data_IF_931157034210
#
_entry.id   IF_931157034210
#
_cell.length_a   1.000
_cell.length_b   1.000
_cell.length_c   1.000
_cell.angle_alpha   90.00
_cell.angle_beta   90.00
_cell.angle_gamma   90.00
#
_symmetry.space_group_name_H-M   'P 1'
#
loop_
_entity.id
_entity.type
_entity.pdbx_description
1 polymer ?
#
# COMPACT_ATOMS: atom_id res chain seq x y z
N UNK A 1 12.04 24.83 -1.96
CA UNK A 1 10.29 24.42 -1.73
C UNK A 1 10.11 23.18 -2.74
N UNK A 2 10.57 22.71 -3.48
CA UNK A 2 10.59 21.30 -4.41
C UNK A 2 10.69 20.32 -3.72
N UNK A 3 11.75 20.40 -2.94
CA UNK A 3 12.18 19.52 -1.93
C UNK A 3 11.25 18.95 -0.72
N UNK A 4 10.66 20.23 -0.02
CA UNK A 4 9.82 20.12 0.78
C UNK A 4 8.07 19.45 0.47
N UNK A 5 7.95 19.71 -0.92
CA UNK A 5 6.42 18.96 -1.47
C UNK A 5 7.29 17.70 -1.96
N UNK A 6 8.11 17.15 -2.10
CA UNK A 6 8.26 15.57 -2.38
C UNK A 6 8.76 15.04 -1.48
N UNK A 7 9.14 15.50 -0.34
CA UNK A 7 9.12 14.65 1.06
C UNK A 7 7.50 14.57 1.95
N UNK A 8 6.73 15.46 1.66
CA UNK A 8 5.22 15.87 1.87
C UNK A 8 4.44 15.02 1.34
N UNK A 9 5.00 14.76 -0.07
CA UNK A 9 3.98 13.82 -1.12
C UNK A 9 4.62 12.25 -0.92
N UNK A 10 5.60 12.44 -0.21
CA UNK A 10 6.47 10.85 0.08
C UNK A 10 5.57 10.26 1.52
N UNK A 11 5.89 11.01 2.53
CA UNK A 11 4.98 11.13 3.51
C UNK A 11 3.44 10.45 3.32
N UNK A 12 2.57 11.26 2.58
CA UNK A 12 1.45 11.12 2.93
C UNK A 12 0.72 9.85 1.88
N UNK A 13 2.40 9.18 0.46
CA UNK A 13 2.12 7.59 0.37
C UNK A 13 1.76 6.70 1.29
N UNK A 14 3.24 7.25 1.89
CA UNK A 14 3.98 5.89 3.13
C UNK A 14 2.38 5.73 4.33
N UNK A 15 1.90 7.34 4.38
CA UNK A 15 1.04 6.40 5.30
C UNK A 15 -0.74 5.62 5.10
N UNK A 16 -0.49 6.19 3.00
CA UNK A 16 -1.63 5.32 2.44
C UNK A 16 -1.02 4.04 2.33
N UNK A 17 0.04 3.38 2.34
CA UNK A 17 0.12 2.39 2.56
C UNK A 17 -0.34 1.52 3.37
N UNK A 18 0.57 2.24 4.69
CA UNK A 18 0.04 1.68 6.21
C UNK A 18 -1.20 1.50 6.16
N UNK A 19 -1.85 2.66 5.74
CA UNK A 19 -3.67 2.64 5.98
C UNK A 19 -4.34 1.12 4.79
N UNK A 20 -3.44 1.17 4.05
CA UNK A 20 -3.82 0.08 2.59
C UNK A 20 -3.88 -1.25 3.23
N UNK A 21 -2.36 -1.46 4.02
CA UNK A 21 -1.90 -2.95 4.53
C UNK A 21 -3.28 -3.13 5.18
N UNK A 22 -3.39 -2.35 6.95
CA UNK A 22 -4.28 -2.72 7.52
C UNK A 22 -5.98 -2.91 7.21
N UNK A 23 -6.11 -1.99 6.27
CA UNK A 23 -7.73 -2.26 5.62
C UNK A 23 -6.98 -3.60 4.97
N UNK A 24 -6.64 -4.23 4.20
CA UNK A 24 -5.90 -5.56 3.79
C UNK A 24 -6.33 -6.56 4.65
N UNK A 25 -5.74 -6.48 5.60
CA UNK A 25 -5.59 -7.27 6.53
C UNK A 25 -6.97 -7.58 7.25
N UNK A 26 -7.68 -6.52 7.48
CA UNK A 26 -9.05 -6.75 7.94
C UNK A 26 -10.23 -7.06 7.06
N UNK A 27 -10.07 -6.91 5.99
CA UNK A 27 -10.96 -7.21 4.91
C UNK A 27 -10.88 -8.78 4.54
N UNK A 28 -9.17 -9.21 4.52
CA UNK A 28 -9.36 -10.70 4.62
C UNK A 28 -8.97 -11.47 5.92
N UNK A 29 -9.53 -11.13 6.94
CA UNK A 29 -10.13 -11.88 8.18
C UNK A 29 -11.69 -11.63 7.97
N UNK A 30 -12.28 -10.76 7.18
CA UNK A 30 -13.60 -10.34 7.11
C UNK A 30 -14.14 -12.19 6.50
N UNK A 31 -13.04 -11.98 5.34
CA UNK A 31 -13.44 -13.00 4.23
C UNK A 31 -12.71 -14.40 4.66
N UNK A 32 -12.33 -14.41 5.74
CA UNK A 32 -11.97 -15.85 6.46
C UNK A 32 -13.13 -16.41 7.62
N UNK A 33 -13.85 -15.18 8.14
CA UNK A 33 -15.02 -15.84 8.88
C UNK A 33 -16.16 -15.65 8.51
N UNK A 34 -16.09 -15.03 6.84
CA UNK A 34 -17.62 -15.08 6.44
C UNK A 34 -18.29 -16.82 6.03
N UNK A 35 -19.34 -16.75 6.53
CA UNK A 35 -20.20 -17.83 6.17
C UNK A 35 -21.19 -18.11 5.02
N UNK A 36 -21.42 -17.08 4.60
CA UNK A 36 -22.45 -16.38 3.34
C UNK A 36 -21.33 -15.86 1.70
N UNK A 37 -21.90 -16.48 1.11
CA UNK A 37 -21.40 -16.32 -0.11
C UNK A 37 -21.54 -14.71 -0.62
N UNK A 38 -22.20 -14.34 0.10
CA UNK A 38 -22.78 -12.69 -0.90
C UNK A 38 -21.50 -12.01 -0.37
N UNK A 39 -21.33 -12.41 1.16
CA UNK A 39 -20.05 -11.29 1.70
C UNK A 39 -19.01 -11.97 1.17
N UNK A 40 -18.66 -12.86 0.93
CA UNK A 40 -17.16 -13.68 0.54
C UNK A 40 -17.01 -13.12 -0.61
N UNK A 41 -18.00 -12.95 -1.68
CA UNK A 41 -17.78 -12.33 -3.42
C UNK A 41 -17.48 -10.54 -2.98
N UNK A 42 -18.22 -10.33 -2.16
CA UNK A 42 -17.73 -8.74 -1.76
C UNK A 42 -15.96 -8.43 -0.75
N UNK A 43 -16.24 -9.40 -0.05
CA UNK A 43 -14.71 -9.40 0.44
C UNK A 43 -14.12 -9.58 -0.50
N UNK A 44 -14.21 -10.51 -1.52
CA UNK A 44 -12.55 -10.80 -2.65
C UNK A 44 -12.34 -9.71 -3.65
N UNK A 45 -13.94 -8.60 -3.63
CA UNK A 45 -13.98 -7.72 -4.91
C UNK A 45 -12.82 -6.27 -4.12
N UNK A 46 -13.60 -6.30 -2.63
CA UNK A 46 -12.75 -5.14 -1.97
C UNK A 46 -11.13 -5.70 -1.55
N UNK A 47 -10.87 -6.77 -1.48
CA UNK A 47 -9.63 -7.56 -1.47
C UNK A 47 -8.56 -7.02 -2.95
N UNK A 48 -9.24 -7.62 -4.08
CA UNK A 48 -8.60 -7.42 -5.01
C UNK A 48 -8.71 -5.71 -5.55
N UNK A 49 -9.39 -4.86 -5.05
CA UNK A 49 -9.39 -3.52 -5.35
C UNK A 49 -8.22 -3.09 -4.48
N UNK A 50 -7.95 -3.44 -3.03
CA UNK A 50 -7.00 -3.37 -2.46
C UNK A 50 -5.77 -3.50 -3.06
N UNK A 51 -5.19 -4.88 -3.33
CA UNK A 51 -4.09 -4.78 -3.77
C UNK A 51 -3.35 -3.70 -4.91
N UNK A 52 -4.63 -3.58 -5.84
CA UNK A 52 -4.32 -3.00 -6.79
C UNK A 52 -4.12 -1.60 -6.60
N UNK A 53 -4.21 -1.20 -5.35
CA UNK A 53 -3.74 -0.25 -4.81
C UNK A 53 -2.41 -0.23 -3.92
N UNK A 54 -2.30 -0.43 -3.67
CA UNK A 54 -0.76 -1.08 -3.09
C UNK A 54 0.45 -1.21 -4.14
N UNK A 55 0.09 -1.97 -5.03
CA UNK A 55 0.72 -2.15 -6.46
C UNK A 55 1.30 -0.45 -6.83
N UNK A 56 0.25 -0.24 -6.82
CA UNK A 56 0.55 1.30 -7.73
C UNK A 56 1.20 2.47 -6.71
N UNK A 57 0.96 2.17 -5.46
CA UNK A 57 1.86 2.80 -4.67
C UNK A 57 3.24 2.01 -4.57
N UNK A 58 3.57 0.91 -4.52
CA UNK A 58 4.73 -0.21 -4.79
C UNK A 58 5.62 1.01 -5.97
N UNK A 59 4.93 1.06 -7.04
CA UNK A 59 5.53 1.01 -8.69
C UNK A 59 5.73 2.99 -8.15
N UNK A 60 5.61 3.42 -7.39
CA UNK A 60 5.21 5.05 -7.41
C UNK A 60 7.14 5.15 -6.56
N UNK A 61 6.65 3.89 -5.22
CA UNK A 61 7.89 4.15 -4.72
C UNK A 61 9.25 3.72 -4.85
N UNK A 62 9.00 2.64 -6.05
CA UNK A 62 10.08 1.78 -6.87
C UNK A 62 10.36 3.35 -7.94
N UNK A 63 9.57 4.09 -8.58
CA UNK A 63 10.41 5.34 -8.91
C UNK A 63 10.79 6.29 -7.83
N UNK A 64 10.50 6.79 -6.87
CA UNK A 64 11.38 7.50 -5.96
C UNK A 64 12.79 6.92 -5.34
N UNK A 65 12.54 5.40 -5.22
CA UNK A 65 13.91 4.71 -5.03
C UNK A 65 14.87 4.77 -6.27
N UNK A 66 14.72 5.20 -7.50
CA UNK A 66 15.39 5.58 -8.23
C UNK A 66 15.91 6.82 -8.96
N UNK A 67 15.06 7.96 -8.01
CA UNK A 67 15.38 9.41 -8.22
C UNK A 67 16.80 9.47 -6.87
N UNK A 68 17.89 10.50 -7.73
CA UNK A 68 18.96 10.75 -7.30
C UNK A 68 18.36 12.16 -5.83
N UNK A 69 17.11 12.93 -6.10
CA UNK A 69 16.95 13.59 -5.26
C UNK A 69 16.38 13.34 -3.90
N UNK A 70 16.40 11.96 -3.79
CA UNK A 70 16.18 11.50 -2.00
C UNK A 70 17.55 10.97 -1.76
N UNK A 71 17.54 11.56 -0.77
CA UNK A 71 18.71 11.01 0.33
C UNK A 71 18.94 9.88 1.30
N UNK A 72 17.81 10.12 1.99
CA UNK A 72 17.48 8.95 2.78
C UNK A 72 16.17 7.78 2.33
N UNK A 73 16.52 6.70 1.98
CA UNK A 73 15.51 5.65 0.97
C UNK A 73 15.23 4.96 2.26
N UNK A 74 15.70 4.51 3.28
CA UNK A 74 15.16 3.60 4.47
C UNK A 74 13.46 3.61 4.39
N UNK A 75 12.61 4.30 4.74
CA UNK A 75 11.27 4.08 4.66
C UNK A 75 10.65 3.55 3.94
N UNK A 76 11.47 4.44 2.06
CA UNK A 76 10.64 3.70 1.09
C UNK A 76 10.92 2.12 0.32
N UNK A 77 12.34 1.78 1.26
CA UNK A 77 12.60 0.36 0.92
C UNK A 77 11.68 -0.30 1.64
N UNK A 78 11.20 0.11 3.05
CA UNK A 78 10.22 -0.61 4.33
C UNK A 78 9.49 -0.77 4.00
N UNK A 79 8.45 0.54 3.37
CA UNK A 79 6.87 0.32 3.04
C UNK A 79 6.81 -0.98 1.56
N UNK A 80 7.81 -0.43 0.79
CA UNK A 80 7.80 -1.52 -0.86
C UNK A 80 8.11 -2.89 -0.17
N UNK A 81 9.13 -3.55 0.53
CA UNK A 81 8.80 -4.71 1.32
C UNK A 81 7.14 -4.88 2.25
N UNK A 82 7.15 -4.33 2.33
CA UNK A 82 5.74 -3.98 3.31
C UNK A 82 4.76 -4.78 2.67
N UNK A 83 4.36 -3.92 1.18
CA UNK A 83 3.47 -4.12 0.20
C UNK A 83 3.83 -5.39 -0.53
N UNK A 84 5.15 -5.94 -0.55
CA UNK A 84 5.30 -7.10 -1.20
C UNK A 84 4.61 -8.58 -0.39
N UNK A 85 4.78 -8.36 0.97
CA UNK A 85 3.85 -9.44 1.68
C UNK A 85 2.82 -9.71 1.50
N UNK A 86 1.58 -8.39 1.09
CA UNK A 86 0.23 -9.06 0.47
C UNK A 86 0.03 -9.00 -1.18
N UNK A 87 1.22 -9.02 -1.94
CA UNK A 87 0.99 -8.69 -3.09
C UNK A 87 0.85 -10.11 -3.55
#
# INVERSE_FOLDING_TARGET
MAQRKLQADIDRVLKLVQQGVTLFEETFDKMTHATNQTSKDKAEADLKTSIKKLQRQRDQIKTWLQSNDIKDKSALMEHRKLIETVE
#
